data_IF_565688285969
#
_entry.id   IF_565688285969
#
_cell.length_a   1.000
_cell.length_b   1.000
_cell.length_c   1.000
_cell.angle_alpha   90.00
_cell.angle_beta   90.00
_cell.angle_gamma   90.00
#
_symmetry.space_group_name_H-M   'P 1'
#
loop_
_entity.id
_entity.type
_entity.pdbx_description
1 polymer ?
#
# COMPACT_ATOMS: atom_id res chain seq x y z
N UNK A 1 38.80 -8.12 -24.30
CA UNK A 1 39.21 -6.84 -23.31
C UNK A 1 38.51 -5.41 -24.23
N UNK A 2 37.03 -5.98 -23.98
CA UNK A 2 36.40 -4.36 -23.87
C UNK A 2 35.11 -3.90 -22.97
N UNK A 3 35.05 -3.38 -21.68
CA UNK A 3 34.00 -3.42 -20.77
C UNK A 3 32.56 -3.25 -21.67
N UNK A 4 31.92 -4.06 -20.95
CA UNK A 4 30.24 -3.96 -20.69
C UNK A 4 29.78 -2.90 -19.24
N UNK A 5 29.56 -1.56 -19.64
CA UNK A 5 29.38 -0.56 -18.80
C UNK A 5 27.74 -0.99 -18.47
N UNK A 6 27.62 -2.03 -17.79
CA UNK A 6 26.79 -2.10 -16.81
C UNK A 6 26.23 -0.89 -16.31
N UNK A 7 25.71 -0.52 -16.65
CA UNK A 7 24.70 0.99 -16.28
C UNK A 7 24.21 0.47 -14.88
N UNK A 8 25.07 1.25 -13.48
CA UNK A 8 24.68 0.37 -12.28
C UNK A 8 23.19 0.93 -11.75
N UNK A 9 22.32 2.05 -12.50
CA UNK A 9 21.39 2.46 -11.98
C UNK A 9 20.12 1.49 -12.38
N UNK A 10 19.97 0.43 -13.29
CA UNK A 10 18.66 -0.32 -13.00
C UNK A 10 18.72 -1.46 -12.22
N UNK A 11 19.81 -1.92 -11.36
CA UNK A 11 19.74 -3.35 -10.80
C UNK A 11 19.61 -2.16 -8.97
N UNK A 12 19.97 -1.01 -8.57
CA UNK A 12 19.94 -0.66 -7.53
C UNK A 12 18.18 -0.31 -7.57
N UNK A 13 17.42 0.44 -8.54
CA UNK A 13 15.74 0.60 -8.45
C UNK A 13 15.31 -0.52 -8.46
N UNK A 14 15.53 -1.63 -8.90
CA UNK A 14 14.84 -3.12 -9.39
C UNK A 14 15.05 -3.56 -7.18
N UNK A 15 15.85 -3.73 -6.96
CA UNK A 15 16.23 -3.90 -5.36
C UNK A 15 15.47 -3.45 -4.62
N UNK A 16 15.66 -2.10 -4.73
CA UNK A 16 14.83 -1.14 -3.65
C UNK A 16 13.42 -1.05 -3.76
N UNK A 17 12.71 -1.39 -4.93
CA UNK A 17 11.71 -1.74 -5.03
C UNK A 17 10.86 -3.12 -4.43
N UNK A 18 11.73 -4.02 -4.59
CA UNK A 18 11.79 -5.16 -4.34
C UNK A 18 11.78 -5.33 -2.59
N UNK A 19 12.78 -4.57 -1.91
CA UNK A 19 12.51 -4.67 -0.41
C UNK A 19 11.37 -3.55 0.04
N UNK A 20 11.21 -2.73 -0.66
CA UNK A 20 9.74 -1.63 -0.59
C UNK A 20 8.88 -2.72 -0.01
N UNK A 21 8.52 -3.59 -1.84
CA UNK A 21 7.32 -4.80 -1.69
C UNK A 21 7.08 -5.53 -0.59
N UNK A 22 8.38 -6.04 -0.01
CA UNK A 22 8.44 -7.08 1.18
C UNK A 22 8.25 -6.27 2.73
N UNK A 23 8.61 -4.90 2.70
CA UNK A 23 8.44 -4.25 3.49
C UNK A 23 6.91 -4.02 3.94
N UNK A 24 6.30 -3.76 3.39
CA UNK A 24 4.71 -3.17 3.00
C UNK A 24 4.38 -4.39 3.35
N UNK A 25 4.54 -5.25 2.64
CA UNK A 25 3.55 -6.73 2.43
C UNK A 25 3.88 -6.80 3.98
N UNK A 26 4.69 -6.73 4.52
CA UNK A 26 4.89 -7.55 6.52
C UNK A 26 3.96 -6.62 7.08
N UNK A 27 3.82 -5.38 6.65
CA UNK A 27 3.02 -4.27 7.17
C UNK A 27 1.73 -4.12 7.19
N UNK A 28 1.56 -4.90 5.91
CA UNK A 28 -0.43 -4.75 5.50
C UNK A 28 -0.58 -6.31 6.27
N UNK A 29 0.37 -7.29 6.62
CA UNK A 29 -0.13 -8.07 7.53
C UNK A 29 -0.12 -8.01 8.86
N UNK A 30 0.52 -7.76 9.53
CA UNK A 30 0.47 -7.01 10.38
C UNK A 30 -1.07 -5.96 11.12
N UNK A 31 -1.42 -5.31 10.08
CA UNK A 31 -2.57 -4.81 9.54
C UNK A 31 -4.06 -6.00 10.06
N UNK A 32 -3.67 -6.81 9.18
CA UNK A 32 -5.07 -7.54 8.88
C UNK A 32 -4.78 -8.57 10.08
N UNK A 33 -3.97 -9.05 10.96
CA UNK A 33 -3.85 -9.66 12.06
C UNK A 33 -4.68 -9.24 13.16
N UNK A 34 -5.01 -7.62 13.06
CA UNK A 34 -5.94 -6.77 13.82
C UNK A 34 -7.23 -6.88 13.71
N UNK A 35 -7.26 -7.10 11.87
CA UNK A 35 -9.01 -7.23 12.12
C UNK A 35 -9.59 -8.74 11.82
N UNK A 36 -8.82 -9.76 12.92
CA UNK A 36 -9.52 -11.23 12.70
C UNK A 36 -10.23 -11.38 13.85
N UNK A 37 -10.81 -9.92 14.55
CA UNK A 37 -11.49 -10.10 15.70
C UNK A 37 -13.35 -9.87 15.41
N UNK A 38 -13.86 -9.17 13.98
CA UNK A 38 -14.81 -9.03 13.13
C UNK A 38 -15.03 -8.22 12.32
N UNK A 39 -16.46 -8.28 11.42
CA UNK A 39 -16.41 -7.24 10.65
C UNK A 39 -16.22 -6.00 10.73
N UNK A 40 -15.81 -4.84 10.18
CA UNK A 40 -15.16 -3.40 10.73
C UNK A 40 -15.79 -2.69 9.37
N UNK A 41 -15.98 -1.71 9.76
CA UNK A 41 -16.24 -0.51 8.86
C UNK A 41 -15.03 -0.10 7.46
N UNK A 42 -15.71 0.26 6.86
CA UNK A 42 -14.70 0.25 5.45
C UNK A 42 -13.70 1.13 5.74
N UNK A 43 -14.11 2.47 6.67
CA UNK A 43 -12.80 3.38 6.83
C UNK A 43 -11.83 2.81 8.57
N UNK A 44 -11.94 1.81 9.05
CA UNK A 44 -11.97 1.36 9.87
C UNK A 44 -10.41 0.60 9.62
N UNK A 45 -11.59 -0.54 8.84
CA UNK A 45 -10.39 -1.58 8.04
C UNK A 45 -9.18 -0.80 7.22
N UNK A 46 -9.28 0.46 6.37
CA UNK A 46 -8.43 1.17 6.29
C UNK A 46 -7.48 1.71 6.97
N UNK A 47 -8.04 2.03 8.30
CA UNK A 47 -7.20 2.95 8.87
C UNK A 47 -6.32 2.21 9.88
N UNK A 48 -6.97 0.79 10.17
CA UNK A 48 -5.94 -0.16 10.24
C UNK A 48 -5.31 -0.88 9.56
N UNK A 49 -5.24 -1.10 8.60
CA UNK A 49 -4.33 -1.40 7.48
C UNK A 49 -3.32 -0.41 7.05
N UNK A 50 -3.60 1.29 7.30
CA UNK A 50 -2.76 2.21 7.53
C UNK A 50 -1.61 2.62 8.45
N UNK A 51 -1.85 1.81 9.50
CA UNK A 51 -1.26 1.81 11.05
C UNK A 51 -0.04 1.43 10.45
N UNK A 52 0.43 0.31 9.56
CA UNK A 52 1.75 -0.24 9.55
C UNK A 52 2.34 0.86 8.01
N UNK A 53 1.66 2.02 7.40
CA UNK A 53 1.98 3.17 6.74
C UNK A 53 3.03 3.70 7.33
N UNK A 54 2.76 4.44 8.49
CA UNK A 54 3.42 5.44 9.13
C UNK A 54 4.78 4.68 9.38
N UNK A 55 4.79 3.70 10.09
CA UNK A 55 6.50 3.35 10.34
C UNK A 55 7.22 3.11 8.78
N UNK A 56 6.29 2.33 8.00
CA UNK A 56 7.13 2.43 6.71
C UNK A 56 7.61 3.24 6.07
N UNK A 57 6.40 4.42 5.76
CA UNK A 57 6.84 5.78 5.09
C UNK A 57 8.47 6.41 5.87
N UNK A 58 8.07 6.24 7.53
CA UNK A 58 9.52 6.82 8.08
C UNK A 58 10.57 5.78 7.97
N UNK A 59 10.62 4.68 7.89
CA UNK A 59 11.63 4.15 7.53
C UNK A 59 12.40 4.09 6.60
N UNK A 60 11.65 4.09 5.16
CA UNK A 60 11.80 4.50 3.94
C UNK A 60 12.51 5.94 3.53
N UNK A 61 12.13 7.13 4.55
CA UNK A 61 12.60 8.11 4.21
C UNK A 61 13.99 8.20 4.82
N UNK A 62 14.08 7.49 5.97
CA UNK A 62 15.27 7.60 7.08
C UNK A 62 16.49 6.67 6.52
N UNK A 63 16.06 5.46 6.05
CA UNK A 63 16.80 4.54 5.23
C UNK A 63 16.88 5.01 3.57
N UNK A 64 16.45 5.65 2.85
CA UNK A 64 17.18 5.97 1.89
C UNK A 64 16.91 7.27 1.14
N UNK A 65 16.37 8.33 2.67
CA UNK A 65 16.85 10.13 2.01
C UNK A 65 15.11 10.28 0.77
N UNK A 66 14.42 9.32 1.07
CA UNK A 66 13.24 10.09 0.07
C UNK A 66 12.42 10.96 0.96
N UNK A 67 11.43 11.67 0.03
CA UNK A 67 10.50 12.17 0.71
C UNK A 67 9.42 11.58 0.42
N UNK A 68 8.46 11.32 1.35
CA UNK A 68 6.51 11.29 0.94
C UNK A 68 6.06 12.32 0.41
N UNK A 69 5.38 12.06 -0.49
CA UNK A 69 4.49 12.96 -1.20
C UNK A 69 3.26 12.71 -1.10
N UNK A 70 2.60 11.33 -0.96
CA UNK A 70 1.42 11.25 -0.82
C UNK A 70 1.51 9.47 -1.22
N UNK A 71 0.16 8.99 -0.21
CA UNK A 71 -0.08 7.41 -0.48
C UNK A 71 -1.70 7.73 -0.98
N UNK A 72 -2.21 6.53 -1.81
CA UNK A 72 -3.59 6.19 -1.62
C UNK A 72 -3.63 4.91 -1.50
N UNK A 73 -4.50 4.73 -0.51
CA UNK A 73 -4.91 3.10 -0.22
C UNK A 73 -6.26 3.26 -1.21
N UNK A 74 -6.70 1.83 -1.36
CA UNK A 74 -7.68 1.48 -2.38
C UNK A 74 -8.16 0.42 -2.21
N UNK A 75 -9.90 0.31 -2.19
CA UNK A 75 -10.77 -1.36 -1.91
C UNK A 75 -11.45 -0.97 -3.49
N UNK A 76 -10.81 -2.23 -3.92
CA UNK A 76 -11.32 -2.10 -5.60
C UNK A 76 -12.51 -3.79 -5.48
N UNK A 77 -13.44 -3.59 -5.77
CA UNK A 77 -14.24 -5.16 -6.34
C UNK A 77 -13.74 -5.38 -7.60
N UNK A 78 -13.16 -6.75 -7.57
CA UNK A 78 -12.43 -7.47 -8.56
C UNK A 78 -13.97 -8.76 -9.06
N UNK A 79 -14.63 -9.12 -8.07
CA UNK A 79 -16.10 -9.93 -8.33
C UNK A 79 -16.83 -9.03 -7.56
N UNK A 80 -18.46 -10.20 -7.71
CA UNK A 80 -19.53 -10.19 -6.84
C UNK A 80 -19.41 -9.85 -5.14
N UNK A 81 -18.26 -10.70 -4.86
CA UNK A 81 -18.23 -11.09 -3.58
C UNK A 81 -16.43 -11.01 -3.09
N UNK A 82 -15.85 -10.42 -4.31
CA UNK A 82 -14.05 -10.36 -4.30
C UNK A 82 -13.71 -8.92 -3.97
N UNK A 83 -13.01 -8.42 -2.98
CA UNK A 83 -12.52 -7.14 -3.14
C UNK A 83 -11.19 -7.43 -3.18
N UNK A 84 -10.05 -6.60 -3.47
CA UNK A 84 -8.44 -6.57 -3.47
C UNK A 84 -8.62 -5.02 -2.79
N UNK A 85 -7.41 -5.36 -1.65
CA UNK A 85 -6.96 -4.17 -1.13
C UNK A 85 -5.36 -3.72 -1.80
N UNK A 86 -5.48 -2.52 -2.37
CA UNK A 86 -4.02 -1.85 -2.76
C UNK A 86 -4.14 -0.60 -2.29
N UNK A 87 -2.64 -0.38 -1.78
CA UNK A 87 -1.57 0.71 -1.28
C UNK A 87 -0.90 1.33 -2.69
N UNK A 88 -0.86 2.77 -2.86
CA UNK A 88 -0.12 3.37 -3.48
C UNK A 88 0.92 4.08 -3.13
N UNK A 89 2.33 4.26 -2.73
CA UNK A 89 2.59 5.14 -2.12
C UNK A 89 3.80 5.62 -3.06
N UNK A 90 3.97 6.99 -3.08
CA UNK A 90 4.34 8.37 -3.83
C UNK A 90 5.29 9.00 -3.02
N UNK A 91 7.12 8.69 -3.23
CA UNK A 91 7.94 8.98 -2.93
C UNK A 91 8.66 9.81 -3.54
N UNK A 92 9.75 10.91 -3.30
CA UNK A 92 10.82 11.40 -4.32
C UNK A 92 11.97 11.28 -3.72
N UNK A 93 12.90 10.84 -4.94
CA UNK A 93 14.62 10.55 -4.29
C UNK A 93 15.05 12.25 -4.28
N UNK A 94 16.12 12.55 -3.97
CA UNK A 94 17.30 13.51 -3.58
C UNK A 94 17.28 14.45 -5.02
N UNK A 95 17.06 13.28 -6.23
CA UNK A 95 16.98 14.12 -7.49
C UNK A 95 15.90 14.26 -7.77
N UNK A 96 14.91 14.66 -7.18
CA UNK A 96 13.11 14.55 -7.76
C UNK A 96 12.56 13.63 -8.28
N UNK A 97 13.76 12.24 -8.37
CA UNK A 97 12.55 11.03 -9.40
C UNK A 97 11.54 10.69 -8.45
N UNK A 98 10.47 10.49 -9.21
CA UNK A 98 9.45 9.81 -8.57
C UNK A 98 9.41 8.08 -8.20
N UNK A 99 9.24 8.06 -7.44
CA UNK A 99 9.50 6.30 -6.86
C UNK A 99 8.06 5.96 -6.53
N UNK A 100 7.22 5.24 -7.38
CA UNK A 100 5.92 4.49 -6.89
C UNK A 100 6.18 3.67 -6.15
N UNK A 101 5.55 2.93 -4.92
CA UNK A 101 5.84 1.46 -4.12
C UNK A 101 3.80 1.41 -4.35
N UNK A 102 3.38 0.37 -5.44
CA UNK A 102 2.27 -0.10 -4.97
C UNK A 102 2.52 -1.24 -4.50
N UNK A 103 1.43 -1.87 -3.69
CA UNK A 103 1.22 -2.93 -3.26
C UNK A 103 -0.03 -3.58 -3.50
N UNK A 104 -0.67 -4.61 -4.07
CA UNK A 104 -2.05 -4.88 -3.83
C UNK A 104 -2.26 -6.55 -3.28
N UNK A 105 -3.26 -6.36 -2.68
CA UNK A 105 -3.77 -8.05 -1.23
C UNK A 105 -3.77 -9.06 -2.64
N UNK A 106 -3.94 -10.31 -2.33
CA UNK A 106 -5.01 -11.38 -3.02
C UNK A 106 -6.50 -10.80 -2.81
N UNK A 107 -6.95 -11.20 -3.66
CA UNK A 107 -8.91 -10.89 -3.29
C UNK A 107 -9.29 -12.12 -2.19
N UNK A 108 -10.57 -11.17 -1.10
CA UNK A 108 -10.83 -11.73 -0.44
C UNK A 108 -12.42 -11.40 -0.56
N UNK A 109 -13.05 -12.09 0.54
CA UNK A 109 -14.43 -11.79 0.81
C UNK A 109 -14.87 -10.68 1.34
N UNK A 110 -15.49 -9.84 0.36
CA UNK A 110 -16.20 -8.80 1.19
C UNK A 110 -17.23 -9.38 2.59
N UNK A 111 -18.09 -10.40 2.63
CA UNK A 111 -18.73 -10.59 3.97
C UNK A 111 -17.72 -10.90 4.79
N UNK A 112 -16.64 -11.28 4.65
CA UNK A 112 -15.65 -11.65 6.01
C UNK A 112 -14.87 -10.56 6.80
N UNK A 113 -14.92 -9.29 5.96
CA UNK A 113 -14.31 -8.48 6.20
C UNK A 113 -15.01 -7.10 6.85
N UNK A 114 -15.70 -6.68 5.78
CA UNK A 114 -16.80 -5.84 5.98
C UNK A 114 -17.93 -6.10 6.56
N UNK A 115 -18.95 -5.02 7.02
CA UNK A 115 -20.06 -5.10 7.45
C UNK A 115 -21.45 -4.48 5.95
N UNK A 116 -22.60 -5.15 6.32
CA UNK A 116 -23.09 -5.47 5.26
C UNK A 116 -23.78 -4.30 4.37
N UNK A 117 -23.69 -2.94 5.22
CA UNK A 117 -23.95 -1.36 4.68
C UNK A 117 -22.77 -1.29 3.64
N UNK A 118 -20.80 -1.01 4.38
CA UNK A 118 -19.77 -1.64 3.19
C UNK A 118 -20.03 -1.90 2.13
N UNK A 119 -20.39 -3.28 2.21
CA UNK A 119 -20.31 -4.61 1.41
C UNK A 119 -21.36 -3.66 0.26
N UNK A 120 -22.88 -3.28 0.33
CA UNK A 120 -23.36 -2.33 -0.79
C UNK A 120 -22.72 -1.53 -1.65
N UNK A 121 -21.98 -1.11 -0.42
CA UNK A 121 -21.14 0.66 -0.69
C UNK A 121 -20.07 0.01 -1.93
N UNK A 122 -19.30 -1.19 -1.57
CA UNK A 122 -18.08 -1.23 -2.45
C UNK A 122 -18.64 -1.91 -3.51
N UNK A 123 -20.04 -2.73 -3.72
CA UNK A 123 -20.78 -3.50 -5.17
C UNK A 123 -20.79 -2.04 -5.62
N UNK A 124 -21.65 -0.88 -5.05
CA UNK A 124 -21.90 0.60 -5.72
C UNK A 124 -21.00 1.24 -6.18
N UNK A 125 -19.98 1.37 -5.52
CA UNK A 125 -18.86 2.39 -6.31
C UNK A 125 -17.80 1.61 -7.15
N UNK A 126 -17.63 0.14 -6.68
CA UNK A 126 -16.43 -0.22 -6.83
C UNK A 126 -15.28 -0.41 -7.17
N UNK A 127 -14.95 0.71 -7.07
CA UNK A 127 -13.75 1.21 -6.51
C UNK A 127 -13.54 2.45 -5.52
N UNK A 128 -13.12 2.48 -4.39
CA UNK A 128 -13.21 3.04 -3.15
C UNK A 128 -12.03 3.24 -2.94
N UNK A 129 -11.15 4.53 -3.48
CA UNK A 129 -9.91 4.77 -3.72
C UNK A 129 -9.67 6.12 -1.95
N UNK A 130 -8.81 5.99 -1.51
CA UNK A 130 -8.94 6.83 -0.49
C UNK A 130 -7.18 7.80 -0.01
N UNK A 131 -7.12 8.57 -0.42
CA UNK A 131 -5.65 9.42 -0.21
C UNK A 131 -5.46 9.25 1.07
N UNK A 132 -4.06 8.42 1.19
CA UNK A 132 -3.31 8.65 2.23
C UNK A 132 -2.61 9.98 2.29
N UNK A 133 -3.03 10.97 3.15
CA UNK A 133 -2.15 12.08 3.44
C UNK A 133 -1.03 11.78 4.63
N UNK A 134 -0.22 12.47 4.62
CA UNK A 134 1.31 12.56 5.58
C UNK A 134 0.11 12.45 6.75
N UNK A 135 0.67 11.45 7.93
CA UNK A 135 0.15 11.81 9.14
C UNK A 135 0.86 13.45 9.66
N UNK A 136 -0.30 14.35 9.59
CA UNK A 136 0.45 15.67 10.24
C UNK A 136 1.08 15.44 11.85
N UNK A 137 2.29 15.54 11.42
CA UNK A 137 2.69 15.51 12.67
C UNK A 137 2.55 16.70 13.65
#
# INVERSE_FOLDING_TARGET
MNHDEKRPGRTLLEDLKKAAKLGLKELLKEGEKLIQDGQVSLDDFLAQKTVGLDPYILQEQSTRHLDFVSGEVFVELRDEDNFIFGVDLYFTDANKQWVKSSHTEAPRLLSLYFLKEDQVRIRAEKKIAYTYDKPNA
#
